data_IF_076015370222
#
_entry.id   IF_076015370222
#
_cell.length_a   1.000
_cell.length_b   1.000
_cell.length_c   1.000
_cell.angle_alpha   90.00
_cell.angle_beta   90.00
_cell.angle_gamma   90.00
#
_symmetry.space_group_name_H-M   'P 1'
#
loop_
_entity.id
_entity.type
_entity.pdbx_description
1 polymer ?
#
# COMPACT_ATOMS: atom_id res chain seq x y z
N UNK A 1 7.70 27.17 -13.48
CA UNK A 1 6.87 26.87 -13.59
C UNK A 1 6.80 26.46 -15.02
N UNK A 2 7.25 24.65 -14.76
CA UNK A 2 7.90 23.96 -15.75
C UNK A 2 6.66 23.06 -16.18
N UNK A 3 5.63 23.69 -17.06
CA UNK A 3 4.76 22.43 -17.57
C UNK A 3 5.31 21.65 -18.42
N UNK A 4 5.64 20.26 -17.71
CA UNK A 4 5.92 19.21 -18.61
C UNK A 4 4.39 18.07 -18.68
N UNK A 5 4.01 18.99 -20.00
CA UNK A 5 2.32 18.09 -20.36
C UNK A 5 3.02 17.43 -21.26
N UNK A 6 3.20 15.90 -21.08
CA UNK A 6 3.11 14.78 -21.70
C UNK A 6 1.93 15.13 -22.67
N UNK A 7 2.20 14.91 -23.92
CA UNK A 7 1.76 15.10 -25.28
C UNK A 7 0.17 13.79 -25.21
N UNK A 8 -0.70 13.97 -25.27
CA UNK A 8 -1.60 12.95 -25.40
C UNK A 8 -1.33 11.66 -26.07
N UNK A 9 -0.68 11.76 -26.90
CA UNK A 9 -0.21 10.11 -27.54
C UNK A 9 -0.18 9.27 -26.76
N UNK A 10 0.69 9.53 -25.67
CA UNK A 10 1.87 8.68 -24.42
C UNK A 10 0.59 8.27 -23.38
N UNK A 11 -0.32 9.04 -23.37
CA UNK A 11 -1.47 8.37 -22.19
C UNK A 11 -2.57 7.09 -23.09
N UNK A 12 -2.14 7.66 -24.42
CA UNK A 12 -3.50 6.43 -25.23
C UNK A 12 -2.54 5.15 -25.47
N UNK A 13 -1.12 5.67 -25.58
CA UNK A 13 -0.44 4.20 -25.68
C UNK A 13 -0.21 3.29 -24.43
N UNK A 14 0.00 4.20 -23.18
CA UNK A 14 0.11 3.62 -21.88
C UNK A 14 -1.39 2.56 -21.50
N UNK A 15 -2.21 3.27 -21.72
CA UNK A 15 -3.29 2.70 -21.70
C UNK A 15 -3.75 1.07 -22.17
N UNK A 16 -3.18 1.13 -23.76
CA UNK A 16 -3.30 0.27 -24.41
C UNK A 16 -2.33 -0.91 -23.80
N UNK A 17 -0.93 -0.44 -23.35
CA UNK A 17 -0.05 -1.42 -23.03
C UNK A 17 -0.79 -2.50 -21.40
N UNK A 18 -1.37 -1.01 -20.59
CA UNK A 18 -1.85 -1.45 -19.34
C UNK A 18 -3.29 -2.73 -19.65
N UNK A 19 -4.07 -2.19 -20.47
CA UNK A 19 -5.10 -3.41 -20.68
C UNK A 19 -4.38 -4.50 -21.05
N UNK A 20 -3.27 -4.64 -22.16
CA UNK A 20 -2.82 -5.63 -22.90
C UNK A 20 -2.02 -6.43 -21.85
N UNK A 21 -1.78 -6.04 -20.89
CA UNK A 21 -0.39 -6.47 -19.55
C UNK A 21 -1.63 -7.17 -18.54
N UNK A 22 -2.48 -6.22 -18.08
CA UNK A 22 -3.29 -6.30 -16.87
C UNK A 22 -4.92 -6.58 -17.16
N UNK A 23 -5.51 -6.12 -18.31
CA UNK A 23 -6.62 -6.48 -18.16
C UNK A 23 -7.00 -7.63 -17.74
N UNK A 24 -8.22 -7.92 -17.17
CA UNK A 24 -8.83 -9.40 -16.74
C UNK A 24 -8.04 -9.56 -15.88
N UNK A 25 -7.19 -9.12 -15.22
CA UNK A 25 -6.64 -9.74 -14.03
C UNK A 25 -7.36 -9.64 -12.86
N UNK A 26 -7.74 -10.48 -11.95
CA UNK A 26 -8.49 -10.61 -10.91
C UNK A 26 -8.27 -11.62 -9.48
N UNK A 27 -8.04 -10.60 -8.59
CA UNK A 27 -8.07 -11.76 -7.41
C UNK A 27 -8.26 -11.55 -5.95
N UNK A 28 -9.18 -12.16 -4.92
CA UNK A 28 -9.31 -11.82 -3.96
C UNK A 28 -8.42 -11.92 -2.51
N UNK A 29 -8.39 -10.55 -2.19
CA UNK A 29 -7.46 -10.38 -0.77
C UNK A 29 -8.41 -10.54 0.11
N UNK A 30 -8.16 -11.83 0.96
CA UNK A 30 -8.91 -12.03 2.50
C UNK A 30 -9.52 -10.92 2.55
N UNK A 31 -10.34 -10.94 3.16
CA UNK A 31 -11.72 -10.11 4.11
C UNK A 31 -12.28 -9.11 3.25
N UNK A 32 -12.56 -8.91 2.11
CA UNK A 32 -12.55 -7.66 0.98
C UNK A 32 -13.36 -8.39 -0.53
N UNK A 33 -13.56 -7.25 -1.46
CA UNK A 33 -14.11 -7.45 -2.59
C UNK A 33 -12.94 -8.34 -3.60
N UNK A 34 -12.78 -8.67 -4.53
CA UNK A 34 -11.99 -8.59 -5.36
C UNK A 34 -11.44 -7.44 -6.08
N UNK A 35 -10.23 -7.44 -6.03
CA UNK A 35 -9.55 -6.96 -7.21
C UNK A 35 -9.40 -7.00 -8.33
N UNK A 36 -9.61 -6.11 -9.41
CA UNK A 36 -9.44 -5.78 -11.08
C UNK A 36 -8.93 -5.46 -11.53
N UNK A 37 -8.19 -5.37 -12.41
CA UNK A 37 -7.41 -4.54 -13.07
C UNK A 37 -7.92 -4.87 -14.58
N UNK A 38 -8.21 -3.55 -15.32
CA UNK A 38 -8.58 -3.68 -17.05
C UNK A 38 -9.44 -2.40 -16.66
N UNK A 39 -9.26 -1.87 -17.93
CA UNK A 39 -10.17 -0.31 -18.43
C UNK A 39 -11.19 -0.35 -17.92
N UNK A 40 -11.84 0.20 -16.94
CA UNK A 40 -13.29 0.35 -16.12
C UNK A 40 -14.02 1.07 -16.99
N UNK A 41 -14.85 0.60 -17.85
CA UNK A 41 -15.95 1.16 -19.06
C UNK A 41 -15.37 1.32 -20.08
N UNK A 42 -15.88 2.44 -20.59
CA UNK A 42 -15.01 3.17 -21.76
C UNK A 42 -13.84 3.58 -22.18
N UNK A 43 -12.83 3.32 -22.48
CA UNK A 43 -11.59 4.30 -22.48
C UNK A 43 -11.83 5.84 -22.63
N UNK A 44 -11.46 6.48 -21.32
CA UNK A 44 -11.18 8.09 -21.29
C UNK A 44 -10.37 8.36 -20.28
N UNK A 45 -9.80 9.56 -20.81
CA UNK A 45 -8.47 10.18 -20.07
C UNK A 45 -9.15 11.65 -18.95
N UNK A 46 -8.68 11.52 -18.00
CA UNK A 46 -8.97 12.98 -17.27
C UNK A 46 -7.83 13.28 -16.29
N UNK A 47 -7.85 14.31 -15.74
CA UNK A 47 -7.46 15.55 -15.83
C UNK A 47 -6.47 15.30 -14.09
N UNK A 48 -5.28 15.05 -13.78
CA UNK A 48 -5.26 15.09 -12.12
C UNK A 48 -4.47 16.15 -11.71
N UNK A 49 -4.41 16.52 -10.46
CA UNK A 49 -3.06 17.24 -9.96
C UNK A 49 -1.66 16.33 -10.55
N UNK A 50 -1.68 15.27 -10.63
CA UNK A 50 0.01 14.81 -11.28
C UNK A 50 -0.28 14.59 -12.50
N UNK A 51 -0.91 14.81 -13.20
CA UNK A 51 -1.07 14.96 -15.14
C UNK A 51 -2.61 14.11 -15.28
N UNK A 52 -2.38 13.79 -16.72
CA UNK A 52 -3.18 12.82 -17.11
C UNK A 52 -3.17 11.56 -16.27
N UNK A 53 -4.55 10.39 -16.49
CA UNK A 53 -4.63 9.38 -16.15
C UNK A 53 -5.74 9.33 -16.62
N UNK A 54 -5.98 7.57 -16.53
CA UNK A 54 -7.31 7.04 -16.51
C UNK A 54 -7.92 6.40 -15.93
N UNK A 55 -8.41 5.33 -15.69
CA UNK A 55 -9.36 4.53 -14.09
C UNK A 55 -8.87 3.02 -15.01
N UNK A 56 -8.44 2.68 -14.42
CA UNK A 56 -7.92 0.88 -14.57
C UNK A 56 -7.75 -0.06 -13.65
N UNK A 57 -7.58 0.44 -12.26
CA UNK A 57 -7.54 -0.74 -11.15
C UNK A 57 -8.91 -0.14 -10.36
N UNK A 58 -9.81 -1.13 -9.41
CA UNK A 58 -10.32 -1.36 -9.05
C UNK A 58 -9.94 -1.71 -7.47
N UNK A 59 -9.88 -0.89 -6.80
CA UNK A 59 -9.56 -0.94 -5.19
C UNK A 59 -10.66 -1.64 -4.05
N UNK A 60 -10.82 -2.97 -3.94
CA UNK A 60 -11.97 -3.80 -3.14
C UNK A 60 -13.09 -3.41 -3.42
N UNK A 61 -14.55 -3.19 -2.46
CA UNK A 61 -15.71 -3.26 -2.71
C UNK A 61 -16.62 -1.73 -3.47
N UNK A 62 -15.31 -1.92 -4.64
CA UNK A 62 -15.91 -0.85 -5.52
C UNK A 62 -15.96 0.44 -5.29
N UNK A 63 -15.07 0.70 -4.26
CA UNK A 63 -15.59 1.38 -3.25
C UNK A 63 -14.24 2.99 -3.41
N UNK A 64 -13.00 2.50 -4.10
CA UNK A 64 -11.88 3.67 -4.25
C UNK A 64 -11.02 2.82 -5.62
N UNK A 65 -11.46 3.43 -6.75
CA UNK A 65 -10.60 3.57 -8.13
C UNK A 65 -9.19 4.56 -7.49
N UNK A 66 -8.30 3.63 -8.19
CA UNK A 66 -6.71 4.12 -8.59
C UNK A 66 -6.49 4.54 -10.00
N UNK A 67 -6.41 5.57 -9.86
CA UNK A 67 -6.01 6.17 -11.32
C UNK A 67 -4.61 5.71 -12.27
N UNK A 68 -4.44 5.67 -13.09
CA UNK A 68 -3.36 5.02 -13.52
C UNK A 68 -2.50 6.10 -14.12
N UNK A 69 -1.34 7.00 -14.16
CA UNK A 69 -0.78 7.45 -14.72
C UNK A 69 -0.10 7.70 -15.67
N UNK A 70 0.05 8.61 -16.71
CA UNK A 70 0.85 8.48 -17.80
C UNK A 70 2.34 7.67 -17.47
N UNK A 71 2.77 7.70 -16.77
CA UNK A 71 4.09 7.18 -16.71
C UNK A 71 4.21 5.80 -16.02
N UNK A 72 2.56 5.06 -15.20
CA UNK A 72 2.39 4.08 -15.33
C UNK A 72 2.25 3.45 -13.10
N UNK A 73 2.84 5.06 -13.01
CA UNK A 73 2.40 4.46 -11.71
C UNK A 73 0.77 4.83 -11.95
N UNK A 74 0.39 4.62 -9.93
CA UNK A 74 -0.82 4.23 -9.15
C UNK A 74 -1.40 5.88 -8.45
N UNK A 75 -2.43 6.55 -8.20
CA UNK A 75 -2.65 7.31 -7.44
C UNK A 75 -4.17 7.66 -7.14
N UNK A 76 -4.39 8.17 -5.96
CA UNK A 76 -5.73 8.43 -5.55
C UNK A 76 -5.79 9.39 -4.47
N UNK A 77 -7.08 9.81 -4.03
CA UNK A 77 -7.12 10.60 -3.66
C UNK A 77 -8.50 11.04 -2.67
N UNK A 78 -9.21 9.57 -1.92
CA UNK A 78 -10.07 9.60 -1.29
C UNK A 78 -10.68 10.33 -0.97
N UNK A 79 -11.79 10.96 -1.35
CA UNK A 79 -12.85 11.91 -1.02
C UNK A 79 -11.96 13.41 -0.27
N UNK A 80 -11.76 13.26 0.83
CA UNK A 80 -11.05 14.71 1.07
C UNK A 80 -9.75 14.86 1.40
N UNK A 81 -9.12 13.78 1.10
CA UNK A 81 -7.79 13.90 1.22
C UNK A 81 -6.61 14.36 -0.27
N UNK A 82 -5.69 14.83 -0.16
CA UNK A 82 -4.65 14.66 -1.54
C UNK A 82 -4.65 14.29 -2.04
N UNK A 83 -4.69 14.07 -3.58
CA UNK A 83 -4.48 13.25 -4.63
C UNK A 83 -2.86 12.82 -4.20
N UNK A 84 -2.53 11.38 -4.50
CA UNK A 84 -0.89 11.34 -4.36
C UNK A 84 -0.62 9.91 -4.73
N UNK A 85 0.22 9.75 -5.58
CA UNK A 85 0.75 8.28 -5.88
C UNK A 85 1.12 7.28 -4.46
N UNK A 86 0.31 6.56 -4.91
CA UNK A 86 0.34 4.98 -4.06
C UNK A 86 1.54 3.78 -4.54
N UNK A 87 1.07 3.82 -5.82
CA UNK A 87 2.17 2.77 -6.35
C UNK A 87 3.28 3.20 -7.42
N UNK A 88 4.32 2.72 -7.33
CA UNK A 88 5.10 3.20 -8.34
C UNK A 88 5.07 2.29 -9.51
N UNK A 89 4.73 1.56 -9.51
CA UNK A 89 4.19 0.84 -10.92
C UNK A 89 2.79 0.31 -10.50
N UNK A 90 2.14 -0.61 -11.45
CA UNK A 90 1.25 -1.85 -11.26
C UNK A 90 2.35 -3.27 -10.93
N UNK A 91 2.85 -3.74 -11.48
CA UNK A 91 3.90 -4.51 -11.03
C UNK A 91 4.57 -4.70 -9.72
N UNK A 92 4.73 -3.66 -8.99
CA UNK A 92 4.97 -3.40 -7.31
C UNK A 92 3.92 -3.64 -6.93
N UNK A 93 2.54 -2.94 -7.34
CA UNK A 93 1.42 -3.61 -6.80
C UNK A 93 0.87 -5.04 -6.84
N UNK A 94 1.34 -5.79 -7.49
CA UNK A 94 1.07 -7.02 -7.67
C UNK A 94 1.81 -7.86 -6.78
N UNK A 95 3.36 -7.44 -6.85
CA UNK A 95 4.25 -8.14 -5.88
C UNK A 95 4.16 -7.49 -4.40
N UNK A 96 3.68 -6.61 -4.05
CA UNK A 96 3.45 -6.36 -2.59
C UNK A 96 1.67 -7.57 -2.37
N UNK A 97 1.55 -7.56 -3.03
CA UNK A 97 -0.29 -8.62 -2.72
C UNK A 97 0.21 -9.99 -2.90
N UNK A 98 1.38 -10.39 -3.93
CA UNK A 98 1.79 -11.73 -3.84
C UNK A 98 2.22 -11.84 -2.77
N UNK A 99 3.22 -11.03 -2.24
CA UNK A 99 3.87 -11.20 -0.55
C UNK A 99 3.26 -11.26 0.56
N UNK A 100 2.14 -10.38 0.37
CA UNK A 100 0.98 -10.32 1.29
C UNK A 100 0.41 -11.79 1.15
N UNK A 101 -0.16 -12.06 0.35
CA UNK A 101 -0.72 -13.42 0.58
C UNK A 101 0.10 -14.90 0.59
N UNK A 102 1.46 -14.78 0.42
CA UNK A 102 2.15 -15.98 1.36
C UNK A 102 2.50 -15.70 2.48
N UNK A 103 2.34 -14.39 3.58
CA UNK A 103 2.43 -14.12 4.85
C UNK A 103 1.58 -14.31 5.48
N UNK A 104 0.08 -13.56 4.74
CA UNK A 104 -1.16 -13.63 5.55
C UNK A 104 -1.34 -14.45 7.21
N UNK A 105 -0.90 -16.15 6.69
CA UNK A 105 -1.04 -16.81 7.73
C UNK A 105 -0.36 -17.01 8.97
N UNK A 106 0.75 -16.09 8.82
CA UNK A 106 1.83 -16.02 9.88
C UNK A 106 1.03 -15.13 11.23
N UNK A 107 1.56 -15.60 12.28
CA UNK A 107 1.50 -14.99 13.75
C UNK A 107 2.08 -13.03 13.40
N UNK A 108 0.66 -12.22 13.47
CA UNK A 108 0.92 -11.12 13.58
C UNK A 108 0.79 -9.86 14.75
N UNK A 109 1.52 -8.83 14.54
CA UNK A 109 1.20 -7.71 15.30
C UNK A 109 0.74 -6.33 14.68
N UNK A 110 0.25 -5.48 15.01
CA UNK A 110 -0.15 -4.38 14.04
C UNK A 110 -0.07 -3.43 15.24
N UNK A 111 0.76 -2.11 14.32
CA UNK A 111 0.89 -0.80 15.21
C UNK A 111 0.50 0.48 14.47
N UNK A 112 0.17 1.75 15.31
CA UNK A 112 0.24 2.80 14.07
C UNK A 112 0.83 3.98 14.54
N UNK A 113 1.63 4.54 13.51
CA UNK A 113 2.57 5.74 13.75
C UNK A 113 1.88 7.03 13.00
N UNK A 114 1.81 8.15 13.25
CA UNK A 114 1.72 9.17 12.56
C UNK A 114 3.19 10.38 12.28
N UNK A 115 2.96 10.47 10.83
CA UNK A 115 4.02 11.45 10.54
C UNK A 115 3.35 12.89 10.02
N UNK A 116 4.29 14.04 10.05
CA UNK A 116 4.05 14.98 9.26
C UNK A 116 2.95 14.65 7.69
N UNK A 117 2.58 15.40 7.25
CA UNK A 117 1.87 15.26 5.78
C UNK A 117 3.30 15.16 4.80
N UNK A 118 3.72 13.91 4.05
CA UNK A 118 4.64 13.65 2.47
C UNK A 118 6.04 13.78 3.61
N UNK A 119 5.77 13.11 5.17
CA UNK A 119 7.24 13.01 5.34
C UNK A 119 6.72 11.07 5.81
N UNK A 120 7.93 10.66 5.25
CA UNK A 120 7.43 8.61 5.39
C UNK A 120 8.12 8.17 7.25
N UNK A 121 7.90 7.15 7.58
CA UNK A 121 8.54 7.32 8.83
C UNK A 121 10.05 6.92 8.69
N UNK A 122 10.81 6.74 9.74
CA UNK A 122 11.67 6.43 9.79
C UNK A 122 12.65 4.70 10.43
N UNK A 123 12.53 3.93 9.81
CA UNK A 123 13.16 2.27 9.82
C UNK A 123 14.41 2.26 10.69
N UNK A 124 14.78 1.91 11.27
CA UNK A 124 15.74 1.02 12.40
C UNK A 124 16.26 -0.12 11.24
N UNK A 125 17.02 0.22 10.06
CA UNK A 125 16.98 -1.37 9.16
C UNK A 125 17.53 -2.36 9.60
N UNK A 126 19.05 -1.86 10.62
CA UNK A 126 19.72 -2.79 11.62
C UNK A 126 19.06 -3.89 12.07
N UNK A 127 17.83 -3.49 12.58
CA UNK A 127 17.24 -4.82 12.98
C UNK A 127 15.85 -5.28 12.24
N UNK A 128 15.78 -5.04 10.53
CA UNK A 128 14.82 -5.57 10.17
C UNK A 128 15.57 -6.55 9.35
N UNK A 129 14.55 -7.60 8.72
CA UNK A 129 15.25 -8.18 7.80
C UNK A 129 15.26 -7.72 6.32
N UNK A 130 15.98 -8.17 5.52
CA UNK A 130 16.47 -7.81 4.41
C UNK A 130 15.01 -6.86 3.45
N UNK A 131 15.72 -5.72 2.80
CA UNK A 131 14.70 -5.47 2.30
C UNK A 131 13.90 -6.32 1.19
N UNK A 132 12.62 -5.73 0.63
CA UNK A 132 12.16 -6.08 -1.28
C UNK A 132 11.88 -5.07 -1.36
N UNK A 133 12.54 -5.06 -2.78
CA UNK A 133 12.40 -3.72 -3.28
C UNK A 133 11.21 -3.56 -4.51
N UNK A 134 11.18 -4.87 -4.26
CA UNK A 134 9.89 -5.03 -5.94
C UNK A 134 8.75 -4.67 -5.69
N UNK A 135 8.25 -5.01 -4.10
CA UNK A 135 7.19 -4.84 -3.13
C UNK A 135 7.06 -3.67 -2.70
N UNK A 136 8.42 -2.95 -2.65
CA UNK A 136 8.37 -1.31 -1.77
C UNK A 136 7.91 -0.42 -3.00
N UNK A 137 6.95 0.52 -2.83
CA UNK A 137 6.74 1.69 -3.81
C UNK A 137 6.24 3.22 -2.51
N UNK A 138 5.56 4.37 -3.18
CA UNK A 138 5.84 5.56 -2.16
C UNK A 138 4.53 5.16 -0.60
N UNK A 139 3.97 4.62 -1.29
CA UNK A 139 2.75 4.50 0.34
C UNK A 139 2.84 2.86 0.87
N UNK A 140 4.20 2.17 0.62
CA UNK A 140 4.24 0.82 1.26
C UNK A 140 4.98 0.75 1.00
N UNK A 141 5.76 -0.28 2.42
CA UNK A 141 7.25 -0.53 2.31
C UNK A 141 7.39 -2.24 2.95
N UNK A 142 8.53 -2.81 2.79
CA UNK A 142 8.65 -4.33 2.51
C UNK A 142 10.03 -4.48 2.83
N UNK A 143 10.18 -5.56 4.39
CA UNK A 143 11.33 -5.99 4.90
C UNK A 143 10.91 -7.88 4.81
N UNK A 144 11.33 -8.63 4.14
CA UNK A 144 10.84 -10.37 4.22
C UNK A 144 12.23 -10.99 4.64
N UNK A 145 12.32 -11.81 5.41
CA UNK A 145 13.24 -13.47 5.33
C UNK A 145 12.49 -14.82 5.54
N UNK A 146 12.58 -15.88 5.57
CA UNK A 146 11.79 -17.09 5.81
C UNK A 146 11.15 -16.87 7.14
N UNK A 147 11.72 -16.19 8.04
CA UNK A 147 11.00 -16.45 9.35
C UNK A 147 10.25 -15.11 9.88
N UNK A 148 10.60 -14.07 9.26
CA UNK A 148 9.98 -12.71 9.68
C UNK A 148 9.91 -11.42 8.32
N UNK A 149 8.53 -10.98 7.95
CA UNK A 149 7.90 -10.03 7.61
C UNK A 149 8.08 -8.78 8.25
N UNK A 150 8.27 -7.55 7.58
CA UNK A 150 7.84 -6.07 8.14
C UNK A 150 7.35 -5.30 7.24
N UNK A 151 5.29 -4.92 7.20
CA UNK A 151 4.73 -4.06 6.02
C UNK A 151 4.75 -2.56 7.06
N UNK A 152 5.27 -1.46 6.27
CA UNK A 152 4.88 -0.08 6.85
C UNK A 152 4.12 0.40 5.64
N UNK A 153 2.76 0.30 5.60
CA UNK A 153 1.83 0.98 4.59
C UNK A 153 1.13 2.17 5.19
N UNK A 154 0.78 3.06 4.23
CA UNK A 154 0.05 4.43 4.05
C UNK A 154 -1.71 4.36 4.06
N UNK A 155 -1.71 3.97 5.52
CA UNK A 155 -3.36 3.60 5.88
C UNK A 155 -4.38 4.81 5.48
N UNK A 156 -3.32 6.22 5.33
CA UNK A 156 -4.65 7.18 5.77
C UNK A 156 -3.73 8.59 5.49
N UNK A 157 -4.11 9.56 4.55
CA UNK A 157 -3.05 11.10 4.47
C UNK A 157 -4.41 12.20 4.85
N UNK A 158 -4.75 12.15 6.27
CA UNK A 158 -5.24 13.67 5.86
C UNK A 158 -4.54 14.94 5.17
N UNK A 159 -4.97 16.10 4.95
CA UNK A 159 -3.89 17.24 5.01
C UNK A 159 -2.75 17.92 5.93
N UNK A 160 -3.16 17.38 6.98
CA UNK A 160 -2.03 17.95 8.11
C UNK A 160 -0.88 16.67 8.78
N UNK A 161 -1.20 15.43 8.69
CA UNK A 161 -0.47 14.62 8.74
C UNK A 161 -0.81 13.04 7.87
N UNK A 162 0.12 12.11 7.77
CA UNK A 162 -0.39 10.89 7.60
C UNK A 162 -0.26 9.93 8.36
N UNK A 163 -0.81 9.18 8.20
CA UNK A 163 -1.41 7.46 8.90
C UNK A 163 -0.78 6.43 8.82
N UNK A 164 0.42 5.87 8.97
CA UNK A 164 1.06 4.60 8.91
C UNK A 164 0.71 3.38 9.77
N UNK A 165 0.07 2.29 9.22
CA UNK A 165 0.32 0.72 9.69
C UNK A 165 1.22 0.05 9.50
N UNK A 166 2.28 -0.12 10.27
CA UNK A 166 2.85 -1.50 10.49
C UNK A 166 2.39 -2.33 10.93
N UNK A 167 3.12 -3.89 10.40
CA UNK A 167 2.76 -5.27 10.84
C UNK A 167 3.71 -5.78 10.74
N UNK A 168 3.98 -6.48 11.89
CA UNK A 168 4.87 -7.62 12.00
C UNK A 168 4.55 -8.85 12.18
N UNK A 169 4.91 -9.43 11.38
CA UNK A 169 4.49 -11.29 11.20
C UNK A 169 5.60 -12.12 11.40
N UNK A 170 5.50 -13.12 11.90
CA UNK A 170 6.25 -14.02 12.25
C UNK A 170 6.09 -15.43 12.16
N UNK A 171 6.55 -16.51 12.05
CA UNK A 171 6.23 -18.07 11.73
C UNK A 171 5.86 -18.64 13.30
N UNK A 172 6.22 -18.07 14.16
CA UNK A 172 6.29 -18.49 15.38
C UNK A 172 5.04 -17.63 16.62
N UNK A 173 4.03 -17.55 17.34
CA UNK A 173 3.32 -16.62 18.34
C UNK A 173 4.41 -15.90 19.23
N UNK A 174 5.61 -17.05 19.75
CA UNK A 174 6.49 -15.95 20.61
C UNK A 174 7.18 -14.94 19.71
N UNK A 175 7.63 -15.36 18.59
CA UNK A 175 8.41 -14.10 17.91
C UNK A 175 7.47 -12.88 17.06
N UNK A 176 6.48 -13.37 17.14
CA UNK A 176 5.40 -12.18 17.15
C UNK A 176 5.19 -11.05 18.07
N UNK A 177 5.06 -12.12 19.53
CA UNK A 177 4.97 -11.67 20.70
C UNK A 177 6.01 -10.83 21.33
N UNK A 178 7.58 -10.64 20.77
CA UNK A 178 8.57 -10.21 21.31
C UNK A 178 8.79 -8.88 20.29
N UNK A 179 8.32 -8.53 19.27
CA UNK A 179 7.64 -7.55 18.27
C UNK A 179 8.12 -5.79 19.24
N UNK A 180 8.65 -5.38 18.80
CA UNK A 180 9.11 -3.93 19.25
C UNK A 180 8.33 -3.20 18.68
N UNK A 181 7.53 -2.29 18.67
CA UNK A 181 6.86 -1.18 17.49
C UNK A 181 8.07 -0.11 17.53
N UNK A 182 9.08 0.34 18.56
CA UNK A 182 9.39 1.54 18.59
C UNK A 182 10.85 1.76 17.83
N UNK A 183 11.18 0.08 17.36
CA UNK A 183 12.17 -0.28 15.93
C UNK A 183 11.57 0.19 14.88
N UNK A 184 10.20 0.23 14.32
CA UNK A 184 10.05 -0.01 12.93
C UNK A 184 9.47 1.38 12.49
N UNK A 185 9.35 2.53 13.33
CA UNK A 185 8.85 3.59 12.92
C UNK A 185 9.16 4.45 13.81
N UNK A 186 10.46 5.09 13.63
CA UNK A 186 10.49 6.29 14.14
C UNK A 186 10.20 7.58 13.11
N UNK A 187 9.70 8.37 13.62
CA UNK A 187 10.14 9.74 14.59
C UNK A 187 8.62 10.78 14.64
N UNK A 188 8.69 11.38 15.84
CA UNK A 188 7.65 12.36 16.11
C UNK A 188 6.28 11.95 17.07
N UNK A 189 6.06 10.94 16.31
CA UNK A 189 4.87 10.15 17.70
C UNK A 189 5.25 9.12 17.97
N UNK A 190 4.88 8.90 19.11
CA UNK A 190 5.41 7.24 19.58
C UNK A 190 4.35 6.08 19.38
N UNK A 191 4.94 5.09 18.62
CA UNK A 191 4.60 4.30 17.51
C UNK A 191 3.65 3.13 18.48
N UNK A 192 2.27 3.42 18.58
CA UNK A 192 1.38 2.51 19.51
C UNK A 192 0.45 1.49 18.77
N UNK A 193 0.66 -0.12 19.66
CA UNK A 193 0.08 -0.94 19.50
C UNK A 193 -1.52 -0.59 18.83
N UNK A 194 -1.93 -0.84 17.33
CA UNK A 194 -2.89 -0.69 17.11
C UNK A 194 -4.51 -2.00 17.89
N UNK A 195 -5.54 -0.77 18.24
CA UNK A 195 -6.24 -1.72 18.91
C UNK A 195 -7.56 -2.66 17.98
N UNK A 196 -7.12 -2.35 16.64
CA UNK A 196 -7.99 -3.19 15.42
C UNK A 196 -6.56 -3.62 14.54
N UNK A 197 -6.61 -5.15 13.93
CA UNK A 197 -6.05 -5.73 12.94
C UNK A 197 -7.18 -5.48 11.92
N UNK A 198 -6.59 -4.43 10.91
CA UNK A 198 -7.09 -4.01 9.84
C UNK A 198 -7.40 -5.45 8.94
N UNK A 199 -5.62 -6.25 8.98
CA UNK A 199 -6.00 -7.30 7.80
C UNK A 199 -6.84 -8.36 8.40
N UNK A 200 -7.14 -8.75 9.75
CA UNK A 200 -8.67 -9.80 9.97
C UNK A 200 -9.51 -9.41 10.20
N UNK A 201 -9.72 -7.96 9.97
CA UNK A 201 -11.10 -7.18 10.60
C UNK A 201 -11.23 -7.79 12.21
N UNK A 202 -10.37 -7.71 12.87
CA UNK A 202 -10.94 -8.08 14.67
C UNK A 202 -10.28 -7.07 15.34
N UNK A 203 -10.93 -6.55 16.34
CA UNK A 203 -10.68 -6.07 17.66
C UNK A 203 -9.04 -6.71 18.21
N UNK A 204 -8.09 -6.03 18.53
CA UNK A 204 -6.78 -6.74 19.69
C UNK A 204 -6.81 -5.66 20.74
N UNK A 205 -7.12 -6.51 21.47
CA UNK A 205 -6.37 -5.89 23.17
C UNK A 205 -5.12 -5.35 22.94
N UNK A 206 -4.47 -4.15 23.33
CA UNK A 206 -3.53 -3.50 23.44
C UNK A 206 -2.18 -4.06 23.40
N UNK A 207 -1.56 -4.33 22.69
CA UNK A 207 0.25 -5.24 23.20
C UNK A 207 0.20 -6.72 22.74
N UNK A 208 -1.53 -7.23 22.29
CA UNK A 208 -1.79 -8.87 22.38
C UNK A 208 -0.83 -8.84 20.80
N UNK A 209 -0.74 -10.37 20.31
CA UNK A 209 -0.55 -10.74 18.80
C UNK A 209 -1.80 -11.35 18.62
N UNK A 210 -2.18 -10.88 17.21
CA UNK A 210 -3.29 -11.19 16.43
C UNK A 210 -2.90 -12.79 15.94
N UNK A 211 -4.10 -13.89 16.84
CA UNK A 211 -4.00 -14.73 16.55
C UNK A 211 -5.09 -14.79 15.77
N UNK A 212 -4.82 -15.37 14.35
CA UNK A 212 -6.43 -15.86 13.60
C UNK A 212 -7.29 -16.16 13.90
#
# INVERSE_FOLDING_TARGET
MIRSSLPAGDIVETMVRFEERYGGLAYTVRGGNDMEYGLDGPPSVHATPLGPAFDGILDGDWTWGLSVLADGRTAMGPGRWPFRVIDRSVDQRLERHALMAEIHGWFHRTFECRTPAHVPPVADESVLPPPVPEATGPAEWWWCSEDVAVQATLSGWPPDRDRWTVRYFARTPQQAAEANPTIYAATVHETVPAALCTLCCQAIEPGRTCAR
#
